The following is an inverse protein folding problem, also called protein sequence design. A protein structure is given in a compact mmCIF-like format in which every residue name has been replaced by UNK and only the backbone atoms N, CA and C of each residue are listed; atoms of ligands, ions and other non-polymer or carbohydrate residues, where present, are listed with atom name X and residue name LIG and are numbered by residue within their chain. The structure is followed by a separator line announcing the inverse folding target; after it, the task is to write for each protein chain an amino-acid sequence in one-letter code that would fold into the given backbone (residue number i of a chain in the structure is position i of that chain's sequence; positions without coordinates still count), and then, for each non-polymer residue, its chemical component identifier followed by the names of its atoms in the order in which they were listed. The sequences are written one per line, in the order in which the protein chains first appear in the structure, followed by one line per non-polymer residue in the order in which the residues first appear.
data_IF_330695885861
#
_entry.id   IF_330695885861
#
_cell.length_a   1.000
_cell.length_b   1.000
_cell.length_c   1.000
_cell.angle_alpha   90.00
_cell.angle_beta   90.00
_cell.angle_gamma   90.00
#
_symmetry.space_group_name_H-M   'P 1'
#
loop_
_entity.id
_entity.type
_entity.pdbx_description
1 polymer ?
#
# COMPACT_ATOMS: atom_id res chain seq x y z
N UNK A 1 5.28 2.08 -26.90
CA UNK A 1 4.63 1.62 -26.71
C UNK A 1 3.82 1.00 -25.42
N UNK A 2 2.71 1.57 -24.54
CA UNK A 2 2.98 0.79 -22.86
C UNK A 2 3.12 -0.03 -22.63
N UNK A 3 3.80 -0.82 -22.09
CA UNK A 3 4.22 -2.25 -21.86
C UNK A 3 3.08 -2.94 -20.73
N UNK A 4 2.72 -4.22 -21.55
CA UNK A 4 1.38 -4.69 -21.20
C UNK A 4 0.91 -5.47 -19.62
N UNK A 5 0.34 -5.17 -18.62
CA UNK A 5 -0.13 -5.90 -17.72
C UNK A 5 -0.14 -7.36 -17.89
N UNK A 6 0.15 -7.95 -16.71
CA UNK A 6 -0.25 -9.31 -16.29
C UNK A 6 -1.49 -9.34 -15.88
N UNK A 7 -3.00 -9.44 -15.69
CA UNK A 7 -3.86 -9.63 -14.59
C UNK A 7 -4.15 -10.54 -13.93
N UNK A 8 -4.21 -10.71 -12.62
CA UNK A 8 -4.29 -11.62 -11.92
C UNK A 8 -5.74 -11.23 -11.20
N UNK A 9 -6.33 -12.22 -10.74
CA UNK A 9 -7.49 -12.17 -10.17
C UNK A 9 -7.60 -12.97 -8.72
N UNK A 10 -7.53 -12.49 -7.57
CA UNK A 10 -8.00 -12.99 -6.30
C UNK A 10 -9.01 -13.14 -5.91
N UNK A 11 -9.70 -13.90 -4.90
CA UNK A 11 -11.21 -14.54 -3.93
C UNK A 11 -10.31 -14.42 -2.39
N UNK A 12 -10.35 -13.73 -1.52
CA UNK A 12 -10.15 -13.04 -0.67
C UNK A 12 -11.34 -13.34 0.49
N UNK A 13 -11.24 -14.06 1.48
CA UNK A 13 -11.94 -14.65 2.32
C UNK A 13 -11.18 -13.98 3.85
N UNK A 14 -11.20 -12.65 4.26
CA UNK A 14 -11.04 -12.08 5.29
C UNK A 14 -11.79 -11.91 6.84
N UNK A 15 -11.26 -12.88 7.82
CA UNK A 15 -11.83 -12.97 9.05
C UNK A 15 -10.59 -12.21 9.87
N UNK A 16 -10.78 -11.32 10.43
CA UNK A 16 -10.08 -10.73 11.21
C UNK A 16 -10.71 -9.74 12.57
N UNK A 17 -10.53 -10.87 13.39
CA UNK A 17 -11.04 -10.78 14.85
C UNK A 17 -10.47 -9.49 15.29
N UNK A 18 -9.42 -8.86 15.12
CA UNK A 18 -8.81 -7.61 15.56
C UNK A 18 -9.63 -6.14 15.20
N UNK A 19 -9.87 -6.59 14.23
CA UNK A 19 -10.65 -5.02 13.17
C UNK A 19 -12.23 -5.34 13.82
N UNK A 20 -12.98 -6.59 13.52
CA UNK A 20 -14.00 -7.31 13.48
C UNK A 20 -14.85 -7.30 12.42
N UNK A 21 -13.50 -7.59 11.30
CA UNK A 21 -14.13 -7.82 10.27
C UNK A 21 -14.37 -9.07 9.37
N UNK A 22 -14.99 -9.23 8.71
CA UNK A 22 -15.50 -10.63 8.20
C UNK A 22 -15.89 -9.91 6.97
N UNK A 23 -15.30 -10.30 5.80
CA UNK A 23 -15.68 -9.72 4.62
C UNK A 23 -15.46 -10.70 3.47
N UNK A 24 -15.74 -11.02 1.92
CA UNK A 24 -15.60 -11.81 0.75
C UNK A 24 -14.86 -10.52 -0.02
N UNK A 25 -13.73 -10.16 -0.44
CA UNK A 25 -13.15 -9.60 -1.82
C UNK A 25 -13.28 -10.35 -3.01
N UNK A 26 -13.61 -9.85 -4.36
CA UNK A 26 -12.87 -10.41 -5.74
C UNK A 26 -12.05 -8.77 -6.09
N UNK A 27 -10.90 -9.52 -6.01
CA UNK A 27 -9.66 -8.47 -6.45
C UNK A 27 -8.90 -9.03 -7.73
N UNK A 28 -9.32 -7.73 -8.44
CA UNK A 28 -8.10 -7.65 -9.66
C UNK A 28 -7.14 -6.62 -9.54
N UNK A 29 -5.76 -7.40 -9.76
CA UNK A 29 -4.69 -6.82 -9.94
C UNK A 29 -3.71 -6.75 -11.26
N UNK A 30 -3.14 -5.68 -11.60
CA UNK A 30 -2.70 -5.19 -12.89
C UNK A 30 -1.50 -5.59 -12.24
N UNK A 31 -0.36 -6.30 -13.07
CA UNK A 31 0.75 -6.66 -12.53
C UNK A 31 1.52 -6.00 -13.44
N UNK A 32 2.50 -4.74 -13.29
CA UNK A 32 3.65 -3.89 -14.43
C UNK A 32 4.90 -5.45 -14.24
N UNK A 33 5.46 -5.29 -15.87
CA UNK A 33 6.33 -6.27 -16.26
C UNK A 33 7.66 -6.23 -15.56
N UNK A 34 7.96 -5.30 -14.76
CA UNK A 34 8.90 -5.43 -13.73
C UNK A 34 8.80 -5.47 -12.37
N UNK A 35 7.31 -5.87 -12.30
CA UNK A 35 6.94 -6.33 -10.72
C UNK A 35 7.37 -7.62 -10.43
N UNK A 36 8.36 -7.64 -9.34
CA UNK A 36 8.08 -9.54 -9.12
C UNK A 36 7.27 -9.76 -8.12
N UNK A 37 6.64 -11.17 -8.26
CA UNK A 37 5.31 -11.72 -7.86
C UNK A 37 5.54 -12.01 -6.54
N UNK A 38 6.62 -12.03 -5.65
CA UNK A 38 6.77 -11.50 -4.42
C UNK A 38 5.60 -10.00 -4.29
N UNK A 39 6.66 -9.31 -4.45
CA UNK A 39 5.93 -7.63 -4.28
C UNK A 39 4.56 -7.46 -4.37
N UNK A 40 3.86 -8.04 -5.85
CA UNK A 40 2.64 -8.16 -5.95
C UNK A 40 1.82 -8.95 -5.35
N UNK A 41 2.51 -10.13 -4.38
CA UNK A 41 1.39 -10.80 -3.09
C UNK A 41 1.77 -9.85 -1.77
N UNK A 42 2.22 -9.05 -1.61
CA UNK A 42 2.68 -8.18 -0.86
C UNK A 42 1.69 -6.84 -0.83
N UNK A 43 1.55 -6.81 -1.85
CA UNK A 43 0.21 -5.56 -2.43
C UNK A 43 -0.57 -5.86 -1.90
N UNK A 44 -1.50 -7.58 -2.14
CA UNK A 44 -2.41 -8.40 -2.38
C UNK A 44 -2.51 -8.38 -0.28
N UNK A 45 -1.57 -8.52 0.56
CA UNK A 45 -1.33 -8.91 1.69
C UNK A 45 -1.49 -7.30 2.26
N UNK A 46 -0.96 -6.54 1.95
CA UNK A 46 -1.01 -5.19 2.58
C UNK A 46 -2.89 -4.66 1.91
N UNK A 47 -3.61 -4.77 0.86
CA UNK A 47 -4.58 -4.99 0.66
C UNK A 47 -5.96 -5.68 2.13
N UNK A 48 -5.79 -6.87 2.33
CA UNK A 48 -6.11 -8.00 3.38
C UNK A 48 -5.81 -6.94 4.65
N UNK A 49 -4.73 -6.46 5.14
CA UNK A 49 -4.45 -6.07 6.23
C UNK A 49 -4.82 -4.49 6.95
N UNK A 50 -5.60 -3.52 5.50
CA UNK A 50 -5.77 -2.57 5.57
C UNK A 50 -7.62 -2.40 4.74
N UNK A 51 -8.16 -3.40 4.57
CA UNK A 51 -9.55 -2.79 3.71
C UNK A 51 -10.27 -2.78 5.18
N UNK A 52 -10.98 -1.64 4.84
CA UNK A 52 -11.60 -1.01 5.94
C UNK A 52 -12.97 -1.61 6.28
N UNK A 53 -13.34 -1.58 7.19
CA UNK A 53 -14.60 -3.48 7.41
C UNK A 53 -15.83 -2.59 6.65
N UNK A 54 -15.96 -1.54 6.37
CA UNK A 54 -17.27 -0.81 5.63
C UNK A 54 -16.67 0.37 4.25
N UNK A 55 -17.26 0.41 3.73
CA UNK A 55 -17.31 1.61 2.39
C UNK A 55 -17.51 2.98 2.60
N UNK A 56 -18.47 3.31 4.17
CA UNK A 56 -18.89 4.38 4.23
C UNK A 56 -18.03 5.77 3.49
N UNK A 57 -16.91 5.46 3.84
CA UNK A 57 -15.82 6.45 3.92
C UNK A 57 -14.73 6.21 2.58
N UNK A 58 -15.50 5.64 1.72
CA UNK A 58 -15.18 5.35 0.37
C UNK A 58 -13.98 3.74 0.35
N UNK A 59 -13.84 3.31 -0.66
CA UNK A 59 -12.77 1.99 -0.57
C UNK A 59 -11.08 2.12 -0.56
N UNK A 60 -11.11 0.67 -0.55
CA UNK A 60 -9.23 0.79 -0.55
C UNK A 60 -8.95 -0.10 -1.89
N UNK A 61 -8.08 0.48 -2.78
CA UNK A 61 -7.95 0.13 -4.27
C UNK A 61 -6.41 0.12 -4.10
N UNK A 62 -6.33 -0.86 -5.67
CA UNK A 62 -4.93 -0.56 -6.13
C UNK A 62 -4.74 0.62 -6.95
N UNK A 63 -3.56 1.35 -6.54
CA UNK A 63 -2.98 2.35 -7.48
C UNK A 63 -1.91 1.69 -8.63
N UNK A 64 -2.30 3.47 -9.23
CA UNK A 64 -0.51 2.64 -10.46
C UNK A 64 0.79 2.45 -9.71
N UNK A 65 1.07 3.17 -9.25
CA UNK A 65 2.61 2.36 -8.57
C UNK A 65 3.64 2.45 -9.08
N UNK A 66 3.93 1.20 -9.87
CA UNK A 66 5.09 0.77 -10.79
C UNK A 66 4.49 1.24 -12.18
N UNK A 67 3.21 1.98 -12.56
CA UNK A 67 3.03 2.77 -13.47
C UNK A 67 3.15 4.29 -13.58
N UNK A 68 2.96 5.09 -12.39
CA UNK A 68 2.71 6.24 -12.13
C UNK A 68 3.78 6.57 -10.46
N UNK A 69 4.82 6.66 -10.42
CA UNK A 69 6.03 7.38 -9.50
C UNK A 69 5.38 7.74 -8.93
N UNK A 70 3.95 8.94 -8.76
CA UNK A 70 3.42 10.05 -7.88
C UNK A 70 2.12 9.10 -7.55
N UNK A 71 1.67 8.00 -7.72
CA UNK A 71 1.13 7.15 -6.79
C UNK A 71 1.38 6.32 -6.16
N UNK A 72 0.61 5.66 -5.14
CA UNK A 72 0.98 4.51 -4.15
C UNK A 72 0.80 3.43 -4.60
N UNK A 73 1.36 2.21 -4.01
CA UNK A 73 0.92 1.14 -4.28
C UNK A 73 -0.56 0.96 -3.93
N UNK A 74 -1.52 0.94 -2.91
CA UNK A 74 -2.48 1.28 -2.74
C UNK A 74 -2.82 2.46 -1.90
N UNK A 75 -4.38 2.86 -1.79
CA UNK A 75 -4.68 3.96 -1.50
C UNK A 75 -6.13 3.59 -0.97
N UNK A 76 -6.78 4.02 0.20
CA UNK A 76 -8.22 4.32 0.64
C UNK A 76 -8.17 5.75 0.41
N UNK A 77 -9.35 6.52 -0.40
CA UNK A 77 -9.83 7.43 -0.80
C UNK A 77 -11.37 7.99 -0.18
N UNK A 78 -11.57 8.90 0.06
CA UNK A 78 -12.60 8.95 0.36
C UNK A 78 -13.41 9.64 -0.74
N UNK A 79 -14.88 9.47 -0.94
CA UNK A 79 -16.12 10.09 -1.88
C UNK A 79 -15.57 12.26 -2.33
N UNK A 80 -14.68 12.77 -1.61
CA UNK A 80 -13.89 13.85 -2.09
C UNK A 80 -12.62 13.69 -2.55
N UNK A 81 -12.12 12.26 -2.94
CA UNK A 81 -10.91 12.25 -3.73
C UNK A 81 -9.22 11.98 -2.24
N UNK A 82 -10.15 12.61 -1.45
CA UNK A 82 -9.05 12.84 0.29
C UNK A 82 -8.44 11.54 0.48
N UNK A 83 -7.24 11.42 0.36
CA UNK A 83 -6.91 10.19 0.80
C UNK A 83 -6.81 10.12 2.32
N UNK A 84 -7.12 9.05 3.07
CA UNK A 84 -7.30 8.66 4.11
C UNK A 84 -6.54 8.00 4.53
N UNK A 85 -5.65 6.74 3.43
CA UNK A 85 -4.72 6.30 3.78
C UNK A 85 -3.52 5.82 2.61
N UNK A 86 -2.45 6.06 2.65
CA UNK A 86 -1.31 5.83 1.70
C UNK A 86 -1.19 4.75 2.02
N UNK A 87 -0.63 3.76 0.94
CA UNK A 87 -0.02 2.39 1.11
C UNK A 87 1.21 2.33 0.30
N UNK A 88 2.38 1.78 0.52
CA UNK A 88 3.79 1.83 0.01
C UNK A 88 4.33 0.32 -0.14
N UNK A 89 4.79 -0.14 -1.28
CA UNK A 89 5.39 -1.48 -0.37
C UNK A 89 6.67 -1.66 -1.73
N UNK A 90 7.62 -2.29 -0.52
CA UNK A 90 9.15 -2.34 -0.95
C UNK A 90 9.80 -0.89 -0.21
N UNK A 91 10.78 -0.39 -0.73
CA UNK A 91 11.94 0.33 0.45
C UNK A 91 11.69 1.78 -0.06
N UNK A 92 11.01 2.34 0.11
CA UNK A 92 10.66 4.01 -0.56
C UNK A 92 11.51 4.77 -0.17
N UNK A 93 12.29 5.80 -0.63
CA UNK A 93 13.03 6.65 0.12
C UNK A 93 12.67 7.55 1.18
N UNK A 94 13.03 8.35 1.61
CA UNK A 94 12.98 9.83 3.17
C UNK A 94 12.08 10.54 2.50
N UNK A 95 12.44 10.84 1.03
CA UNK A 95 11.62 11.82 0.35
C UNK A 95 10.29 11.31 -0.02
N UNK A 96 9.79 10.64 -0.45
CA UNK A 96 8.32 9.62 -0.49
C UNK A 96 7.78 9.67 0.56
N UNK A 97 8.46 9.14 0.92
CA UNK A 97 8.02 8.70 2.78
C UNK A 97 7.16 10.01 3.01
N UNK A 98 8.10 11.08 3.61
CA UNK A 98 8.02 12.48 3.83
C UNK A 98 6.28 13.33 3.00
N UNK A 99 6.77 12.91 1.79
CA UNK A 99 5.57 13.61 0.35
C UNK A 99 4.56 13.13 0.56
N UNK A 100 4.68 11.60 0.93
CA UNK A 100 3.09 10.69 1.07
C UNK A 100 2.50 11.05 2.44
N UNK A 101 3.12 11.46 3.69
CA UNK A 101 3.06 11.80 5.12
C UNK A 101 2.27 13.50 4.95
N UNK A 102 2.11 14.15 3.59
CA UNK A 102 1.86 15.65 3.69
C UNK A 102 0.40 15.76 3.00
N UNK A 103 0.19 14.01 1.86
CA UNK A 103 -0.69 13.58 1.71
C UNK A 103 -1.89 12.91 1.83
N UNK A 104 -2.07 12.42 2.51
CA UNK A 104 -2.57 11.37 3.70
C UNK A 104 -3.03 11.67 5.23
N UNK A 105 -3.75 10.93 5.72
CA UNK A 105 -4.14 11.11 6.95
C UNK A 105 -3.07 10.14 7.72
N UNK A 106 -3.52 8.94 6.80
CA UNK A 106 -2.60 7.76 7.25
C UNK A 106 -1.34 7.27 6.52
N UNK A 107 -0.04 7.05 6.57
CA UNK A 107 0.71 6.64 5.73
C UNK A 107 1.07 4.72 6.39
N UNK A 108 1.50 4.09 5.70
CA UNK A 108 1.45 2.48 5.56
C UNK A 108 3.23 2.31 4.65
N UNK A 109 4.16 1.88 5.48
CA UNK A 109 4.83 1.29 4.31
C UNK A 109 5.32 -0.15 4.55
N UNK A 110 5.19 -1.04 3.94
CA UNK A 110 5.48 -2.74 4.27
C UNK A 110 6.87 -2.80 2.89
N UNK A 111 8.15 -3.04 4.26
CA UNK A 111 8.79 -3.69 3.53
C UNK A 111 9.19 -5.46 3.74
N UNK A 112 9.99 -5.61 2.54
CA UNK A 112 9.70 -6.95 2.89
C UNK A 112 11.00 -7.87 2.57
N UNK A 113 12.08 -6.94 2.15
CA UNK A 113 13.49 -7.51 1.24
C UNK A 113 14.81 -7.86 2.93
N UNK A 114 15.33 -8.67 2.72
CA UNK A 114 16.38 -9.35 3.23
C UNK A 114 17.23 -7.58 3.75
N UNK A 115 17.00 -6.81 3.06
CA UNK A 115 17.77 -5.07 2.78
C UNK A 115 16.90 -4.38 3.95
N UNK A 116 15.62 -4.96 4.47
CA UNK A 116 15.26 -4.11 4.99
C UNK A 116 15.72 -3.18 6.14
N UNK A 117 16.63 -4.19 7.22
CA UNK A 117 17.40 -3.36 8.49
C UNK A 117 18.36 -2.17 8.11
N UNK A 118 18.98 -2.81 6.78
CA UNK A 118 20.29 -1.62 6.36
C UNK A 118 19.07 -0.40 5.72
N UNK A 119 17.86 -0.44 4.64
CA UNK A 119 17.16 0.14 4.74
C UNK A 119 16.99 0.87 5.33
N UNK A 120 16.46 0.87 6.36
CA UNK A 120 15.26 1.44 7.50
C UNK A 120 16.20 2.23 8.55
N UNK A 121 17.47 1.69 8.44
CA UNK A 121 18.84 2.21 9.41
C UNK A 121 19.21 3.47 8.98
N UNK A 122 18.96 3.85 7.41
CA UNK A 122 19.21 5.09 6.58
C UNK A 122 18.90 5.38 6.35
N UNK A 123 17.11 5.72 7.00
CA UNK A 123 15.97 6.42 6.82
C UNK A 123 15.15 6.78 8.36
N UNK A 124 15.31 5.89 8.99
CA UNK A 124 14.36 6.09 10.22
C UNK A 124 14.86 7.20 11.06
N UNK A 125 15.92 7.87 11.15
CA UNK A 125 15.95 9.27 12.03
C UNK A 125 15.41 10.54 10.99
N UNK A 126 15.21 10.55 9.73
CA UNK A 126 14.84 11.74 8.82
C UNK A 126 13.16 11.22 8.97
N UNK A 127 12.87 10.28 9.31
CA UNK A 127 10.91 10.21 9.31
C UNK A 127 10.36 10.46 10.75
N UNK A 128 11.38 11.02 11.96
CA UNK A 128 10.83 11.40 13.13
C UNK A 128 10.03 12.62 12.74
N UNK A 129 9.82 13.65 11.80
CA UNK A 129 8.57 14.20 11.75
C UNK A 129 7.11 13.46 11.00
N UNK A 130 7.04 12.41 10.61
CA UNK A 130 5.67 12.06 9.81
C UNK A 130 5.16 11.36 10.87
N UNK A 131 4.14 11.37 12.41
CA UNK A 131 3.57 11.80 12.57
C UNK A 131 2.63 10.16 12.63
N UNK A 132 2.30 10.25 11.61
CA UNK A 132 0.81 9.34 10.59
C UNK A 132 1.47 8.58 9.61
N UNK A 133 2.83 8.51 9.79
CA UNK A 133 3.81 7.15 9.29
C UNK A 133 3.77 5.77 10.17
N UNK A 134 3.49 4.73 9.70
CA UNK A 134 3.98 3.04 10.19
C UNK A 134 4.28 2.98 9.11
N UNK A 135 6.09 1.84 9.61
CA UNK A 135 6.94 0.78 8.64
C UNK A 135 6.11 -0.20 9.22
N UNK A 136 6.84 -0.93 8.47
CA UNK A 136 5.93 -2.87 8.70
C UNK A 136 7.66 -3.43 8.13
N UNK A 137 8.19 -4.40 8.75
CA UNK A 137 9.01 -4.69 8.11
C UNK A 137 9.24 -6.18 8.46
#
# INVERSE_FOLDING_TARGET
MALKATIYKAQLAIADMDRGLYADHNVIIARHPSEADERMMIRLLAFALNVPADDKNGKLDFAKDLWDVDEAALWHKDYTDQILHWIDVGQPDDKRLMKAAGRAERVTAYSFSSSTPVWWKGIETKLTRASNLVVWQ
#
